data_IF_063380061423
#
_entry.id   IF_063380061423
#
_cell.length_a   1.000
_cell.length_b   1.000
_cell.length_c   1.000
_cell.angle_alpha   90.00
_cell.angle_beta   90.00
_cell.angle_gamma   90.00
#
_symmetry.space_group_name_H-M   'P 1'
#
loop_
_entity.id
_entity.type
_entity.pdbx_description
1 polymer ?
#
# COMPACT_ATOMS: atom_id res chain seq x y z
N UNK A 1 27.61 4.18 10.57
CA UNK A 1 27.18 5.56 10.22
C UNK A 1 26.03 5.83 10.03
N UNK A 2 25.21 6.90 10.83
CA UNK A 2 23.92 7.44 10.54
C UNK A 2 23.54 8.60 10.42
N UNK A 3 22.71 8.79 9.76
CA UNK A 3 21.69 9.96 8.98
C UNK A 3 21.64 11.19 10.82
N UNK A 4 22.28 11.60 11.23
CA UNK A 4 22.51 12.35 12.20
C UNK A 4 20.88 13.23 12.77
N UNK A 5 20.67 14.01 11.93
CA UNK A 5 19.69 15.45 11.50
C UNK A 5 18.06 14.01 11.25
N UNK A 6 18.42 13.00 10.91
CA UNK A 6 16.58 12.41 9.91
C UNK A 6 15.83 12.83 11.07
N UNK A 7 14.32 12.84 11.01
CA UNK A 7 13.41 13.11 11.55
C UNK A 7 12.69 11.88 11.85
N UNK A 8 12.31 10.64 11.91
CA UNK A 8 11.19 9.51 11.49
C UNK A 8 9.77 10.55 11.51
N UNK A 9 8.99 10.14 10.34
CA UNK A 9 8.00 10.21 10.11
C UNK A 9 7.24 9.11 10.17
N UNK A 10 5.48 8.75 10.45
CA UNK A 10 4.95 7.80 11.15
C UNK A 10 4.31 7.27 9.94
N UNK A 11 3.76 6.36 9.34
CA UNK A 11 2.94 6.00 8.13
C UNK A 11 1.77 4.27 8.91
N UNK A 12 0.92 4.06 8.12
CA UNK A 12 0.05 2.62 7.95
C UNK A 12 0.50 2.10 7.08
N UNK A 13 1.25 2.40 5.41
CA UNK A 13 0.88 1.77 4.73
C UNK A 13 2.79 1.36 4.18
N UNK A 14 3.14 0.47 4.53
CA UNK A 14 5.03 0.53 4.33
C UNK A 14 5.63 1.28 3.12
N UNK A 15 4.94 1.06 2.12
CA UNK A 15 5.47 1.96 0.62
C UNK A 15 5.58 3.46 0.64
N UNK A 16 3.91 3.76 0.95
CA UNK A 16 4.21 5.22 1.34
C UNK A 16 4.61 5.57 2.50
N UNK A 17 5.22 5.00 3.48
CA UNK A 17 5.81 5.45 4.84
C UNK A 17 7.32 5.70 4.46
N UNK A 18 7.60 4.39 3.81
CA UNK A 18 9.16 4.71 2.79
C UNK A 18 9.13 5.84 2.26
N UNK A 19 8.33 6.53 1.00
CA UNK A 19 8.29 7.49 0.20
C UNK A 19 8.71 8.54 1.27
N UNK A 20 7.56 8.76 2.09
CA UNK A 20 7.18 9.97 3.13
C UNK A 20 8.60 10.27 3.66
N UNK A 21 9.22 9.26 4.43
CA UNK A 21 10.38 9.41 4.82
C UNK A 21 11.74 9.65 4.35
N UNK A 22 11.76 9.46 3.10
CA UNK A 22 12.14 9.74 2.36
C UNK A 22 12.36 11.05 1.53
N UNK A 23 11.29 11.91 1.33
CA UNK A 23 11.01 12.80 0.55
C UNK A 23 10.48 13.90 2.28
N UNK A 24 10.52 13.78 3.33
CA UNK A 24 10.96 14.55 4.52
C UNK A 24 12.42 14.90 4.85
N UNK A 25 13.51 13.73 4.41
CA UNK A 25 14.82 13.93 4.79
C UNK A 25 15.38 14.88 3.79
N UNK A 26 14.58 14.87 2.44
CA UNK A 26 14.88 15.48 1.29
C UNK A 26 14.47 17.18 0.85
N UNK A 27 13.61 17.27 2.57
CA UNK A 27 13.27 18.71 2.32
C UNK A 27 11.81 18.61 2.15
N UNK A 28 11.11 17.81 1.78
CA UNK A 28 9.82 17.98 1.47
C UNK A 28 9.00 16.92 2.07
N UNK A 29 7.51 17.72 2.93
CA UNK A 29 6.91 17.29 3.77
C UNK A 29 5.41 17.35 3.31
N UNK A 30 5.25 15.93 2.43
CA UNK A 30 4.36 15.28 2.26
C UNK A 30 3.29 14.15 2.85
N UNK A 31 2.08 14.35 3.25
CA UNK A 31 1.41 13.36 4.26
C UNK A 31 1.15 12.32 3.17
N UNK A 32 1.19 10.91 4.18
CA UNK A 32 0.53 9.61 3.67
C UNK A 32 -0.32 9.33 2.90
N UNK A 33 -1.65 10.55 2.90
CA UNK A 33 -2.98 10.30 2.60
C UNK A 33 -2.77 10.80 0.74
N UNK A 34 -2.20 11.71 1.00
CA UNK A 34 -1.77 12.65 -0.67
C UNK A 34 -0.70 11.88 -1.29
N UNK A 35 0.77 11.16 -0.37
CA UNK A 35 1.26 10.13 -1.28
C UNK A 35 0.45 9.01 -2.01
N UNK A 36 -0.34 8.35 -1.39
CA UNK A 36 -1.28 7.31 -1.79
C UNK A 36 -2.11 7.48 -3.06
N UNK A 37 -2.67 9.41 -2.89
CA UNK A 37 -3.57 9.49 -4.07
C UNK A 37 -3.06 9.94 -5.04
N UNK A 38 -1.56 10.52 -4.82
CA UNK A 38 -1.03 10.88 -5.87
C UNK A 38 -0.22 9.85 -6.77
N UNK A 39 0.24 8.69 -5.98
CA UNK A 39 0.67 7.43 -6.28
C UNK A 39 -0.39 6.20 -7.11
N UNK A 40 -1.73 6.92 -6.96
CA UNK A 40 -2.69 6.47 -7.84
C UNK A 40 -3.03 5.21 -7.24
N UNK A 41 -2.97 5.26 -5.46
CA UNK A 41 -2.69 4.09 -5.07
C UNK A 41 -3.70 2.67 -4.87
N UNK A 42 -4.76 3.30 -5.26
CA UNK A 42 -6.40 2.74 -5.27
C UNK A 42 -6.21 1.53 -6.08
N UNK A 43 -6.72 0.46 -5.64
CA UNK A 43 -7.49 -1.12 -6.90
C UNK A 43 -7.82 -1.84 -6.42
N UNK A 44 -7.92 -2.92 -6.65
CA UNK A 44 -8.20 -4.52 -6.29
C UNK A 44 -7.76 -5.21 -7.43
N UNK A 45 -6.32 -6.33 -6.63
CA UNK A 45 -5.92 -7.05 -6.77
C UNK A 45 -6.25 -9.00 -6.81
N UNK A 46 -6.42 -9.24 -7.43
CA UNK A 46 -6.63 -11.09 -7.33
C UNK A 46 -5.73 -11.84 -7.88
N UNK A 47 -4.93 -12.12 -6.44
CA UNK A 47 -3.75 -13.13 -7.04
C UNK A 47 -4.40 -14.47 -7.07
N UNK A 48 -4.19 -15.32 -7.96
CA UNK A 48 -4.46 -16.67 -8.02
C UNK A 48 -3.60 -17.61 -6.32
N UNK A 49 -4.24 -18.25 -5.79
CA UNK A 49 -3.12 -19.15 -4.99
C UNK A 49 -2.72 -20.37 -5.42
N UNK A 50 -1.31 -20.41 -5.08
CA UNK A 50 -0.17 -21.28 -5.40
C UNK A 50 -0.71 -22.62 -5.41
N UNK A 51 -1.84 -23.09 -4.79
CA UNK A 51 -2.16 -24.12 -4.52
C UNK A 51 -3.68 -24.09 -4.42
N UNK A 52 -4.82 -24.16 -5.58
CA UNK A 52 -6.24 -23.78 -5.56
C UNK A 52 -6.65 -25.01 -5.33
N UNK A 53 -7.99 -24.72 -4.00
CA UNK A 53 -8.57 -25.36 -3.57
C UNK A 53 -7.79 -25.91 -1.95
N UNK A 54 -6.55 -25.02 -1.60
CA UNK A 54 -5.70 -25.67 -0.31
C UNK A 54 -5.72 -24.48 0.46
N UNK A 55 -5.42 -23.33 -0.47
CA UNK A 55 -4.88 -21.83 -0.38
C UNK A 55 -5.86 -20.62 -0.30
N UNK A 56 -6.18 -19.46 0.09
CA UNK A 56 -7.22 -18.58 -0.36
C UNK A 56 -5.94 -17.95 -1.23
N UNK A 57 -6.73 -17.22 -2.36
CA UNK A 57 -5.76 -16.21 -3.01
C UNK A 57 -5.45 -14.93 -2.33
N UNK A 58 -4.46 -14.49 -2.95
CA UNK A 58 -3.60 -13.46 -2.10
C UNK A 58 -5.12 -12.07 -2.76
N UNK A 59 -5.83 -11.35 -2.41
CA UNK A 59 -6.65 -10.06 -2.77
C UNK A 59 -5.95 -8.75 -1.66
N UNK A 60 -5.55 -7.65 -2.73
CA UNK A 60 -5.35 -6.89 -1.96
C UNK A 60 -5.64 -5.42 -3.17
N UNK A 61 -6.00 -4.91 -2.12
CA UNK A 61 -6.81 -3.49 -2.02
C UNK A 61 -6.12 -1.81 -3.32
N UNK A 62 -4.91 -2.00 -3.55
CA UNK A 62 -3.96 -1.09 -3.92
C UNK A 62 -3.00 -1.90 -4.97
N UNK A 63 -2.46 -0.75 -6.29
CA UNK A 63 -2.07 -1.20 -7.22
C UNK A 63 -0.65 -2.02 -6.61
N UNK A 64 0.36 -2.40 -7.65
CA UNK A 64 1.32 -3.29 -7.61
C UNK A 64 2.55 -2.48 -7.02
N UNK A 65 3.77 -3.20 -6.10
CA UNK A 65 4.57 -2.61 -5.40
C UNK A 65 5.18 -1.99 -6.75
N UNK A 66 6.13 -1.14 -5.78
CA UNK A 66 7.15 0.02 -6.36
C UNK A 66 5.91 0.99 -7.32
N UNK A 67 4.97 0.39 -8.04
CA UNK A 67 3.77 1.39 -8.81
C UNK A 67 3.41 2.74 -8.19
N UNK A 68 3.29 2.49 -7.46
CA UNK A 68 2.74 3.73 -5.91
C UNK A 68 4.11 4.60 -5.92
N UNK A 69 5.12 4.10 -5.47
CA UNK A 69 6.28 5.39 -5.18
C UNK A 69 6.59 5.79 -7.04
N UNK A 70 6.77 5.09 -7.94
CA UNK A 70 6.91 5.82 -9.14
C UNK A 70 5.80 6.66 -9.25
N UNK A 71 4.62 6.21 -9.27
CA UNK A 71 3.23 7.77 -9.66
C UNK A 71 3.55 9.00 -9.27
N UNK A 72 3.66 8.37 -7.61
CA UNK A 72 3.95 9.67 -6.66
C UNK A 72 5.06 10.37 -6.98
N UNK A 73 6.38 9.91 -6.93
CA UNK A 73 7.03 10.69 -7.50
C UNK A 73 7.34 11.39 -9.01
N UNK A 74 6.67 10.57 -9.61
CA UNK A 74 6.14 11.78 -11.17
C UNK A 74 5.49 12.77 -11.35
N UNK A 75 4.26 12.58 -10.45
CA UNK A 75 3.38 13.63 -10.23
C UNK A 75 3.68 14.30 -9.95
N UNK A 76 4.73 14.47 -7.95
CA UNK A 76 5.52 15.57 -7.84
C UNK A 76 6.79 15.98 -8.33
N UNK A 77 7.44 15.35 -9.94
CA UNK A 77 8.01 15.88 -10.96
C UNK A 77 9.88 15.14 -9.85
N UNK A 78 9.77 14.41 -9.11
CA UNK A 78 10.78 13.76 -8.33
C UNK A 78 11.67 12.94 -9.03
N UNK A 79 13.02 12.43 -9.21
CA UNK A 79 13.79 11.61 -9.95
C UNK A 79 14.11 10.96 -9.12
N UNK A 80 13.15 10.00 -8.92
CA UNK A 80 13.51 8.00 -8.28
C UNK A 80 14.10 7.40 -8.80
N UNK A 81 15.26 6.37 -8.38
CA UNK A 81 16.20 5.86 -9.16
C UNK A 81 15.80 4.55 -8.35
N UNK A 82 15.46 3.61 -9.20
CA UNK A 82 15.84 2.03 -8.41
C UNK A 82 17.06 1.10 -8.89
N UNK A 83 17.65 0.47 -8.47
CA UNK A 83 18.86 -0.09 -8.36
C UNK A 83 18.26 -1.44 -7.99
N UNK A 84 19.26 -2.77 -8.55
CA UNK A 84 19.07 -4.20 -7.66
C UNK A 84 20.64 -4.68 -7.86
N UNK A 85 21.04 -4.65 -6.38
CA UNK A 85 22.31 -5.38 -6.49
C UNK A 85 22.51 -6.83 -6.70
N UNK A 86 24.10 -7.48 -7.25
CA UNK A 86 23.67 -9.09 -7.32
C UNK A 86 23.40 -10.02 -6.26
N UNK A 87 24.22 -9.23 -5.02
CA UNK A 87 24.63 -10.00 -3.70
C UNK A 87 23.68 -8.90 -2.80
N UNK A 88 23.93 -9.66 -1.78
CA UNK A 88 23.71 -8.98 -0.26
C UNK A 88 25.09 -8.17 0.06
N UNK A 89 26.04 -8.22 -0.45
CA UNK A 89 27.47 -7.12 0.23
C UNK A 89 27.69 -6.34 -1.25
N UNK A 90 27.33 -6.49 -2.08
CA UNK A 90 26.88 -5.03 -3.58
C UNK A 90 25.61 -4.44 -2.58
N UNK A 91 24.68 -4.99 -2.25
CA UNK A 91 23.79 -4.39 -1.99
C UNK A 91 23.92 -3.39 -0.53
N UNK A 92 24.49 -4.03 0.18
CA UNK A 92 25.02 -3.35 1.61
C UNK A 92 26.20 -2.30 1.30
N UNK A 93 27.11 -2.49 0.36
CA UNK A 93 27.66 -1.42 -0.05
C UNK A 93 27.34 -0.32 -0.81
N UNK A 94 26.25 -0.40 -1.59
CA UNK A 94 25.15 0.71 -2.31
C UNK A 94 24.82 1.39 -1.54
N UNK A 95 23.98 0.94 -0.46
CA UNK A 95 23.09 1.16 0.48
C UNK A 95 24.43 2.31 1.25
N UNK A 96 25.34 1.97 1.90
CA UNK A 96 26.31 2.80 2.77
C UNK A 96 26.85 3.85 1.62
N UNK A 97 27.08 3.97 0.23
CA UNK A 97 27.27 4.78 -0.62
C UNK A 97 25.90 5.97 -0.88
N UNK A 98 24.66 5.48 -0.44
CA UNK A 98 23.81 6.26 -0.26
C UNK A 98 23.64 7.28 0.69
N UNK A 99 23.78 6.38 1.94
CA UNK A 99 23.63 7.31 3.25
C UNK A 99 24.70 8.26 2.98
N UNK A 100 25.95 7.99 2.74
CA UNK A 100 26.85 9.07 2.86
C UNK A 100 27.23 9.90 2.44
N UNK A 101 26.50 9.96 1.00
CA UNK A 101 25.53 10.66 0.13
C UNK A 101 24.36 11.81 0.50
N UNK A 102 23.71 11.15 2.01
CA UNK A 102 22.90 11.99 2.55
C UNK A 102 21.13 11.29 2.18
N UNK A 103 21.06 10.48 1.78
CA UNK A 103 20.05 9.63 1.06
C UNK A 103 19.10 8.88 2.26
N UNK A 104 18.20 9.27 2.74
CA UNK A 104 17.54 7.97 2.90
C UNK A 104 17.03 6.82 2.22
N UNK A 105 17.03 5.66 2.08
CA UNK A 105 17.10 4.57 0.91
C UNK A 105 16.05 3.96 1.47
N UNK A 106 14.65 3.96 0.35
CA UNK A 106 14.29 3.23 0.35
C UNK A 106 14.63 1.59 0.30
N UNK A 107 14.33 0.34 0.89
CA UNK A 107 14.19 -0.55 0.53
C UNK A 107 13.50 -1.94 0.56
N UNK A 108 13.41 -3.07 0.01
CA UNK A 108 12.30 -3.95 -0.20
C UNK A 108 13.18 -5.30 0.85
N UNK A 109 12.16 -5.82 1.55
CA UNK A 109 12.31 -6.72 2.67
C UNK A 109 11.67 -7.47 2.71
N UNK A 110 11.97 -9.23 3.19
CA UNK A 110 10.79 -9.97 3.63
C UNK A 110 10.25 -9.58 5.39
N UNK A 111 9.65 -9.67 5.85
CA UNK A 111 9.01 -9.18 6.86
C UNK A 111 9.51 -10.57 8.22
N UNK A 112 9.69 -11.71 7.54
CA UNK A 112 9.76 -12.43 8.20
C UNK A 112 11.54 -12.77 8.95
N UNK A 113 12.54 -12.22 8.17
CA UNK A 113 13.72 -11.64 8.62
C UNK A 113 13.82 -10.62 9.78
N UNK A 114 12.72 -9.98 9.82
CA UNK A 114 12.77 -8.78 10.87
C UNK A 114 12.08 -9.13 12.01
N UNK A 115 13.72 -8.37 13.12
CA UNK A 115 14.13 -8.80 14.09
C UNK A 115 12.51 -8.52 15.03
N UNK A 116 11.86 -7.07 15.15
CA UNK A 116 11.13 -6.31 15.56
C UNK A 116 9.74 -7.29 15.16
N UNK A 117 9.84 -7.74 14.10
CA UNK A 117 8.30 -7.96 13.32
C UNK A 117 7.49 -9.56 14.38
N UNK A 118 6.48 -8.98 14.45
CA UNK A 118 5.67 -10.36 15.44
C UNK A 118 5.36 -11.32 14.45
N UNK A 119 4.90 -11.46 13.53
CA UNK A 119 4.84 -12.64 12.39
C UNK A 119 5.59 -12.83 12.03
N UNK A 120 5.39 -14.32 12.06
CA UNK A 120 7.15 -15.59 11.03
C UNK A 120 6.32 -16.11 9.72
N UNK A 121 5.70 -15.02 9.33
CA UNK A 121 5.63 -16.01 7.81
C UNK A 121 6.45 -14.94 6.84
N UNK A 122 6.52 -15.59 5.54
CA UNK A 122 7.25 -14.80 4.21
C UNK A 122 6.16 -13.90 3.74
N UNK A 123 7.14 -12.99 3.84
CA UNK A 123 6.10 -11.81 2.86
C UNK A 123 7.46 -10.62 2.50
N UNK A 124 7.96 -10.93 0.87
CA UNK A 124 8.91 -9.93 0.96
C UNK A 124 8.45 -8.66 0.11
N UNK A 125 7.39 -8.20 -0.25
CA UNK A 125 6.65 -7.59 -0.56
C UNK A 125 6.80 -5.97 0.50
N UNK A 126 7.10 -6.01 1.32
CA UNK A 126 7.46 -5.15 2.15
C UNK A 126 8.50 -3.97 2.13
N UNK A 127 7.98 -2.45 2.19
CA UNK A 127 9.14 -1.22 2.44
C UNK A 127 9.43 -1.00 3.26
N UNK A 128 10.54 -0.50 3.85
CA UNK A 128 11.36 -0.23 5.05
C UNK A 128 12.13 1.22 4.26
N UNK A 129 12.46 1.89 5.27
CA UNK A 129 13.15 3.39 5.10
C UNK A 129 14.58 3.09 5.76
N UNK A 130 15.74 3.41 5.15
CA UNK A 130 16.72 2.73 5.39
C UNK A 130 17.80 4.18 5.98
N UNK A 131 17.74 4.56 7.49
CA UNK A 131 18.39 5.78 7.56
C UNK A 131 19.81 5.62 8.73
N UNK A 132 20.58 4.19 8.32
CA UNK A 132 21.83 4.49 9.48
C UNK A 132 22.10 2.78 8.98
N UNK A 133 23.39 2.28 8.67
CA UNK A 133 24.20 1.13 8.97
C UNK A 133 25.29 1.57 10.10
N UNK A 134 25.02 0.62 11.31
CA UNK A 134 26.34 1.67 12.34
C UNK A 134 26.90 0.40 12.87
N UNK A 135 28.19 -0.10 13.02
CA UNK A 135 28.27 -1.55 13.03
C UNK A 135 27.54 -2.54 12.55
N UNK A 136 27.39 -3.33 13.81
CA UNK A 136 26.46 -4.37 13.38
C UNK A 136 24.91 -4.11 13.38
N UNK A 137 24.64 -3.05 13.45
CA UNK A 137 23.50 -2.59 13.36
C UNK A 137 22.34 -1.42 12.26
N UNK A 138 21.43 -1.80 11.93
CA UNK A 138 20.83 -1.28 10.99
C UNK A 138 19.92 0.15 11.81
N UNK A 139 19.48 0.65 11.33
CA UNK A 139 18.23 1.93 12.08
C UNK A 139 17.25 1.99 10.50
N UNK A 140 16.23 1.77 10.80
CA UNK A 140 15.00 1.69 9.52
C UNK A 140 13.76 2.47 10.61
N UNK A 141 13.23 2.53 9.35
CA UNK A 141 11.46 3.46 9.84
C UNK A 141 10.63 2.33 9.15
N UNK A 142 9.73 1.71 9.79
CA UNK A 142 8.55 0.80 9.38
C UNK A 142 7.59 1.59 9.69
N UNK A 143 6.14 1.29 9.62
CA UNK A 143 4.77 1.08 9.98
C UNK A 143 4.87 1.83 10.89
N UNK A 144 3.74 3.21 11.66
CA UNK A 144 3.71 3.21 13.08
C UNK A 144 3.27 1.40 13.67
N UNK A 145 2.48 0.76 13.20
CA UNK A 145 1.86 -0.79 13.65
C UNK A 145 3.06 -1.30 13.92
N UNK A 146 4.10 -0.97 13.54
CA UNK A 146 5.52 -1.82 13.84
C UNK A 146 6.58 -0.94 15.23
N UNK A 147 6.05 0.06 15.26
CA UNK A 147 6.76 1.15 15.59
C UNK A 147 7.20 2.03 15.44
N UNK A 148 7.80 2.46 14.17
CA UNK A 148 8.25 3.46 13.58
C UNK A 148 10.00 3.24 13.23
N UNK A 149 10.40 4.14 13.65
CA UNK A 149 11.92 3.86 13.90
C UNK A 149 12.14 2.85 14.92
N UNK A 150 12.98 1.93 14.44
CA UNK A 150 13.17 0.21 14.61
C UNK A 150 15.19 0.65 14.55
N UNK A 151 15.56 -0.31 15.39
CA UNK A 151 16.97 -0.67 15.27
C UNK A 151 17.19 -2.59 15.23
N UNK A 152 17.55 -2.68 14.58
CA UNK A 152 17.88 -4.36 14.30
C UNK A 152 19.49 -4.88 13.70
N UNK A 153 20.00 -5.99 14.24
CA UNK A 153 21.13 -7.09 14.02
C UNK A 153 21.14 -6.33 12.10
N UNK A 154 22.22 -6.03 11.34
CA UNK A 154 22.46 -5.50 10.19
C UNK A 154 22.59 -7.35 9.80
N UNK A 155 23.01 -8.55 10.30
CA UNK A 155 23.07 -9.67 9.64
C UNK A 155 21.23 -10.18 9.26
N UNK A 156 20.26 -9.33 10.45
CA UNK A 156 19.05 -9.86 10.24
C UNK A 156 18.62 -8.91 8.80
N UNK A 157 18.60 -7.88 8.74
CA UNK A 157 18.52 -6.86 7.77
C UNK A 157 19.27 -7.82 6.49
N UNK A 158 20.32 -8.09 6.28
CA UNK A 158 21.04 -8.84 4.98
C UNK A 158 20.18 -10.08 4.53
N UNK A 159 19.27 -10.88 5.27
CA UNK A 159 18.88 -12.24 5.23
C UNK A 159 17.52 -11.26 4.62
N UNK A 160 17.17 -10.43 5.01
CA UNK A 160 15.57 -9.92 4.95
C UNK A 160 15.40 -9.09 3.52
N UNK A 161 16.95 -8.60 3.26
CA UNK A 161 17.00 -8.03 1.61
C UNK A 161 17.14 -9.06 0.89
N UNK A 162 17.72 -10.09 0.85
CA UNK A 162 18.22 -10.89 -0.04
C UNK A 162 17.84 -12.37 -0.05
N UNK A 163 15.83 -12.29 0.51
CA UNK A 163 15.09 -13.39 0.84
C UNK A 163 14.37 -13.34 -0.76
N UNK A 164 14.47 -14.73 -1.51
CA UNK A 164 14.04 -14.54 -2.70
C UNK A 164 12.33 -15.74 -2.41
N UNK A 165 12.00 -15.44 -0.79
CA UNK A 165 10.20 -16.34 -0.56
C UNK A 165 9.61 -15.08 -0.60
N UNK A 166 8.49 -16.07 -0.09
CA UNK A 166 7.10 -15.45 -0.08
C UNK A 166 6.48 -14.73 -1.00
N UNK A 167 5.60 -13.50 -1.22
CA UNK A 167 4.88 -12.95 -1.85
C UNK A 167 5.73 -11.72 -2.67
N UNK A 168 5.92 -11.97 -3.59
CA UNK A 168 6.74 -10.84 -4.68
C UNK A 168 8.07 -10.27 -4.57
N UNK A 169 9.11 -11.26 -3.99
CA UNK A 169 10.29 -11.23 -3.68
C UNK A 169 11.42 -10.35 -4.53
N UNK A 170 11.34 -9.60 -3.98
CA UNK A 170 12.72 -8.43 -4.69
C UNK A 170 14.01 -8.51 -4.39
N UNK A 171 14.75 -9.30 -4.16
CA UNK A 171 16.28 -9.50 -3.29
C UNK A 171 16.72 -8.45 -4.08
N UNK A 172 17.56 -7.88 -2.99
CA UNK A 172 18.24 -6.32 -3.21
C UNK A 172 18.02 -5.19 -3.66
N UNK A 173 16.57 -5.24 -3.67
CA UNK A 173 15.86 -4.01 -4.18
C UNK A 173 15.82 -2.89 -3.68
N UNK A 174 16.43 -1.49 -3.89
CA UNK A 174 16.34 -0.45 -2.93
C UNK A 174 16.14 0.10 -4.29
N UNK A 175 16.03 2.32 -3.62
CA UNK A 175 14.91 2.95 -4.19
C UNK A 175 15.29 4.48 -3.33
N UNK A 176 16.00 5.17 -3.88
CA UNK A 176 16.11 6.55 -3.40
C UNK A 176 16.00 7.33 -4.70
N UNK A 177 15.71 8.97 -4.06
CA UNK A 177 15.55 10.16 -4.48
C UNK A 177 16.45 10.89 -4.66
N UNK A 178 16.72 10.79 -6.08
CA UNK A 178 17.85 11.53 -7.02
C UNK A 178 18.30 12.70 -6.54
N UNK A 179 16.62 13.44 -7.13
CA UNK A 179 16.50 14.83 -7.31
C UNK A 179 15.32 15.56 -6.64
N UNK A 180 14.86 16.76 -6.45
CA UNK A 180 13.69 17.03 -6.12
C UNK A 180 13.50 18.01 -6.65
N UNK A 181 12.65 18.60 -7.41
CA UNK A 181 12.23 20.17 -7.96
C UNK A 181 12.21 21.11 -6.94
N UNK A 182 12.80 22.26 -7.25
CA UNK A 182 12.60 23.28 -6.26
C UNK A 182 11.62 23.59 -5.70
N UNK A 183 10.52 23.91 -7.40
CA UNK A 183 9.10 24.17 -6.42
C UNK A 183 8.56 23.28 -5.90
N UNK A 184 9.05 21.92 -5.45
CA UNK A 184 8.39 21.45 -4.12
C UNK A 184 8.90 21.20 -3.20
N UNK A 185 9.84 22.23 -2.77
CA UNK A 185 9.94 22.90 -1.16
C UNK A 185 9.84 23.97 -0.87
N UNK A 186 10.11 25.12 -2.31
CA UNK A 186 9.48 26.14 -1.82
C UNK A 186 8.48 26.81 -1.97
N UNK A 187 7.56 26.00 -3.13
CA UNK A 187 5.94 26.09 -2.81
C UNK A 187 5.25 24.78 -3.16
N UNK A 188 5.34 23.86 -2.32
CA UNK A 188 4.59 22.33 -2.12
C UNK A 188 3.00 22.55 -2.12
N UNK A 189 2.45 23.33 -1.74
CA UNK A 189 1.08 23.44 -2.04
C UNK A 189 0.51 23.55 -3.68
N UNK A 190 1.06 24.93 -4.08
CA UNK A 190 0.72 24.70 -5.95
C UNK A 190 1.38 23.47 -6.48
N UNK A 191 2.24 22.92 -6.05
CA UNK A 191 2.47 21.53 -6.40
C UNK A 191 1.13 20.40 -6.22
N UNK A 192 0.54 20.49 -5.33
CA UNK A 192 0.27 19.78 -4.94
C UNK A 192 -1.23 19.48 -5.78
N UNK A 193 -1.60 21.12 -5.42
CA UNK A 193 -2.72 21.68 -6.29
C UNK A 193 -3.10 20.86 -7.68
N UNK A 194 -2.26 21.32 -8.41
CA UNK A 194 -1.63 20.97 -9.32
C UNK A 194 -1.96 19.74 -10.29
N UNK A 195 -1.75 18.44 -9.05
CA UNK A 195 -1.71 17.24 -9.10
C UNK A 195 -2.81 16.32 -8.65
N UNK A 196 -3.55 16.76 -7.79
CA UNK A 196 -4.63 16.02 -7.38
C UNK A 196 -5.65 15.90 -8.45
N UNK A 197 -6.30 17.03 -9.48
CA UNK A 197 -6.87 16.37 -10.10
C UNK A 197 -6.64 15.57 -11.41
N UNK A 198 -5.55 15.56 -12.11
CA UNK A 198 -4.58 14.42 -12.72
C UNK A 198 -4.44 13.06 -11.91
N UNK A 199 -4.34 13.25 -10.79
CA UNK A 199 -4.03 11.84 -10.13
C UNK A 199 -5.48 10.97 -9.82
N UNK A 200 -6.17 11.78 -9.50
CA UNK A 200 -7.99 11.25 -9.29
C UNK A 200 -8.27 10.72 -11.13
N UNK A 201 -8.20 11.50 -11.55
CA UNK A 201 -8.98 11.15 -12.82
C UNK A 201 -7.98 10.38 -13.74
N UNK A 202 -7.13 9.62 -13.43
CA UNK A 202 -5.60 8.55 -13.61
C UNK A 202 -6.34 7.68 -12.50
N UNK A 203 -6.75 7.71 -11.91
CA UNK A 203 -7.04 6.99 -11.00
C UNK A 203 -8.59 6.19 -11.18
N UNK A 204 -9.70 7.10 -11.52
CA UNK A 204 -11.08 6.87 -12.12
C UNK A 204 -10.95 6.31 -13.32
N UNK A 205 -9.99 6.61 -14.42
CA UNK A 205 -9.76 5.66 -15.53
C UNK A 205 -9.98 4.38 -15.48
N UNK A 206 -9.01 4.20 -14.82
CA UNK A 206 -8.11 2.65 -14.50
C UNK A 206 -9.36 1.57 -13.58
N UNK A 207 -10.06 2.41 -13.01
CA UNK A 207 -11.02 2.04 -11.93
C UNK A 207 -12.57 1.66 -12.70
N UNK A 208 -12.76 2.42 -13.35
CA UNK A 208 -14.31 2.69 -13.80
C UNK A 208 -13.79 1.64 -15.39
N UNK A 209 -12.65 1.54 -15.97
CA UNK A 209 -12.52 0.43 -16.65
C UNK A 209 -12.22 -0.64 -16.86
N UNK A 210 -12.67 -1.40 -17.28
CA UNK A 210 -12.36 -2.89 -17.85
C UNK A 210 -10.85 -3.52 -17.82
N UNK A 211 -10.41 -3.90 -16.49
CA UNK A 211 -9.36 -4.17 -16.21
C UNK A 211 -9.31 -6.00 -16.30
N UNK A 212 -9.86 -6.87 -16.87
CA UNK A 212 -9.80 -8.04 -16.50
C UNK A 212 -10.13 -8.91 -15.47
N UNK A 213 -10.31 -9.94 -15.12
CA UNK A 213 -10.21 -10.77 -13.99
C UNK A 213 -9.55 -10.22 -12.68
N UNK A 214 -8.24 -9.80 -12.92
CA UNK A 214 -6.84 -9.71 -11.82
C UNK A 214 -6.72 -8.25 -11.53
N UNK A 215 -7.42 -7.40 -11.86
CA UNK A 215 -7.41 -5.77 -11.75
C UNK A 215 -8.34 -5.04 -11.56
N UNK A 216 -8.66 -4.32 -10.93
CA UNK A 216 -9.70 -2.94 -10.51
C UNK A 216 -11.00 -3.97 -10.34
N UNK A 217 -12.44 -3.00 -10.60
CA UNK A 217 -13.57 -3.66 -9.91
C UNK A 217 -14.07 -5.05 -10.68
N UNK A 218 -13.39 -5.79 -11.93
CA UNK A 218 -13.58 -6.81 -12.29
C UNK A 218 -12.93 -7.87 -11.43
N UNK A 219 -11.79 -7.89 -10.94
CA UNK A 219 -11.34 -8.38 -10.01
C UNK A 219 -12.35 -8.83 -8.57
N UNK A 220 -12.53 -7.50 -8.37
CA UNK A 220 -13.49 -7.42 -6.71
C UNK A 220 -15.02 -8.12 -7.29
N UNK A 221 -15.44 -8.18 -8.35
CA UNK A 221 -16.56 -8.97 -8.81
C UNK A 221 -16.75 -10.38 -8.77
N UNK A 222 -14.91 -10.98 -9.52
CA UNK A 222 -14.41 -12.28 -9.04
C UNK A 222 -14.02 -12.93 -7.96
N UNK A 223 -13.86 -12.15 -6.71
CA UNK A 223 -13.67 -12.66 -5.45
C UNK A 223 -15.13 -12.51 -4.84
N UNK A 224 -16.12 -11.67 -5.47
CA UNK A 224 -17.47 -11.98 -4.37
C UNK A 224 -17.89 -12.79 -5.04
N UNK A 225 -18.28 -13.52 -6.45
CA UNK A 225 -18.37 -14.55 -7.06
C UNK A 225 -17.82 -15.76 -6.44
N UNK A 226 -16.62 -16.05 -6.32
CA UNK A 226 -15.65 -17.09 -5.76
C UNK A 226 -16.22 -17.62 -4.29
N UNK A 227 -16.11 -16.39 -3.30
CA UNK A 227 -16.00 -16.42 -1.95
C UNK A 227 -16.86 -17.41 -1.42
N UNK A 228 -18.11 -17.73 -1.89
CA UNK A 228 -18.89 -18.10 -1.17
C UNK A 228 -18.29 -20.17 -1.03
N UNK A 229 -17.76 -20.63 -2.33
CA UNK A 229 -17.06 -21.89 -2.23
C UNK A 229 -16.01 -21.98 -1.47
N UNK A 230 -15.32 -20.90 -0.82
CA UNK A 230 -13.88 -20.93 -0.26
C UNK A 230 -14.49 -21.90 1.30
N UNK A 231 -15.51 -22.40 1.86
CA UNK A 231 -16.18 -22.72 2.97
C UNK A 231 -16.10 -24.31 2.77
N UNK A 232 -15.75 -24.90 1.28
CA UNK A 232 -16.04 -26.04 1.00
C UNK A 232 -14.97 -26.45 0.30
N UNK A 233 -13.76 -24.98 0.12
CA UNK A 233 -12.66 -25.61 -1.18
C UNK A 233 -11.15 -25.33 -0.14
N UNK A 234 -11.80 -24.46 0.84
CA UNK A 234 -10.11 -24.46 1.59
C UNK A 234 -9.45 -25.14 2.88
N UNK A 235 -8.57 -25.68 2.80
CA UNK A 235 -8.43 -26.32 3.88
C UNK A 235 -8.31 -25.51 5.34
N UNK A 236 -9.01 -25.63 6.30
CA UNK A 236 -8.99 -24.77 7.24
C UNK A 236 -9.74 -23.35 7.06
N UNK A 237 -10.59 -23.36 6.47
CA UNK A 237 -11.91 -22.20 6.04
C UNK A 237 -11.45 -21.32 6.98
N UNK A 238 -11.52 -21.73 8.26
CA UNK A 238 -12.07 -20.85 9.61
C UNK A 238 -11.36 -19.82 9.49
N UNK A 239 -9.54 -20.46 9.56
CA UNK A 239 -8.44 -19.56 9.85
C UNK A 239 -8.37 -18.72 8.44
N UNK A 240 -8.16 -19.52 6.90
CA UNK A 240 -8.22 -18.80 6.11
C UNK A 240 -8.55 -17.41 5.72
N UNK A 241 -9.91 -17.78 5.85
CA UNK A 241 -11.25 -16.62 5.47
C UNK A 241 -10.77 -15.15 6.65
N UNK A 242 -10.83 -15.97 7.78
CA UNK A 242 -10.54 -14.88 9.07
C UNK A 242 -9.27 -14.46 8.84
N UNK A 243 -8.18 -14.86 8.21
CA UNK A 243 -6.72 -14.21 8.19
C UNK A 243 -7.00 -12.79 6.80
N UNK A 244 -7.62 -13.31 5.80
CA UNK A 244 -8.38 -12.45 4.59
C UNK A 244 -8.88 -10.92 5.42
N UNK A 245 -9.94 -11.62 6.45
CA UNK A 245 -10.15 -10.11 6.99
C UNK A 245 -9.32 -9.76 7.59
N UNK A 246 -8.78 -9.91 8.65
CA UNK A 246 -7.24 -9.21 9.74
C UNK A 246 -6.18 -8.85 8.54
N UNK A 247 -6.27 -9.33 6.82
CA UNK A 247 -5.25 -8.57 6.17
C UNK A 247 -5.89 -7.54 5.68
N UNK A 248 -7.24 -7.12 5.30
CA UNK A 248 -7.51 -6.10 4.71
C UNK A 248 -7.52 -5.31 5.91
N UNK A 249 -7.71 -5.24 6.99
CA UNK A 249 -7.73 -4.62 8.10
C UNK A 249 -6.03 -4.25 8.79
N UNK A 250 -5.25 -5.16 8.89
CA UNK A 250 -3.78 -4.44 9.47
C UNK A 250 -2.84 -4.98 8.47
N UNK A 251 -2.61 -5.26 7.52
CA UNK A 251 -1.53 -5.04 6.87
C UNK A 251 -1.12 -4.63 5.77
N UNK A 252 -0.87 -3.21 6.77
CA UNK A 252 -0.59 -2.08 6.49
C UNK A 252 -1.33 -1.23 5.44
N UNK A 253 -2.66 -1.62 5.37
CA UNK A 253 -3.90 -1.06 4.43
C UNK A 253 -4.28 0.12 4.81
N UNK A 254 -4.19 0.71 6.44
CA UNK A 254 -4.85 1.65 6.85
C UNK A 254 -6.41 1.13 7.16
N UNK A 255 -6.75 0.41 7.00
CA UNK A 255 -8.16 -0.06 6.99
C UNK A 255 -8.78 -0.04 5.68
N UNK A 256 -10.18 -0.73 5.66
CA UNK A 256 -10.85 -0.74 4.77
C UNK A 256 -10.70 -1.54 3.22
N UNK A 257 -9.10 -1.87 3.52
CA UNK A 257 -8.06 -2.58 2.39
C UNK A 257 -8.18 -1.83 1.56
N UNK A 258 -7.35 -0.30 1.88
CA UNK A 258 -6.88 1.24 1.65
C UNK A 258 -8.21 1.97 0.97
N UNK A 259 -9.20 1.41 1.87
CA UNK A 259 -9.92 2.95 0.77
C UNK A 259 -9.90 3.95 2.26
N UNK A 260 -9.98 3.64 3.32
CA UNK A 260 -9.92 4.70 4.15
C UNK A 260 -9.03 5.47 3.80
N UNK A 261 -7.22 5.47 3.63
CA UNK A 261 -6.87 6.02 2.86
C UNK A 261 -6.91 6.92 1.76
N UNK A 262 -8.02 6.12 0.97
CA UNK A 262 -8.29 6.85 -0.21
C UNK A 262 -9.22 8.21 -0.02
N UNK A 263 -10.01 7.99 1.13
CA UNK A 263 -10.73 8.40 1.36
C UNK A 263 -9.68 10.29 2.31
N UNK A 264 -9.04 9.71 2.86
CA UNK A 264 -8.31 10.59 3.36
C UNK A 264 -7.24 11.43 2.26
N UNK A 265 -7.34 11.03 1.48
CA UNK A 265 -7.01 11.96 -0.12
C UNK A 265 -8.00 12.31 -0.27
N UNK A 266 -9.14 11.94 -0.33
CA UNK A 266 -9.81 13.13 -1.42
C UNK A 266 -10.38 14.12 -0.13
N UNK A 267 -10.27 13.92 0.93
CA UNK A 267 -10.33 14.79 2.40
C UNK A 267 -9.74 16.07 2.59
N UNK A 268 -8.44 15.45 1.98
CA UNK A 268 -7.35 16.19 1.90
C UNK A 268 -7.61 17.52 1.09
N UNK A 269 -7.08 16.71 -0.29
CA UNK A 269 -7.35 17.15 -1.31
C UNK A 269 -8.38 18.32 -1.84
N UNK A 270 -9.96 18.02 -1.09
CA UNK A 270 -11.27 18.63 -1.01
C UNK A 270 -10.66 20.10 -0.54
N UNK A 271 -10.01 19.80 0.63
CA UNK A 271 -9.94 21.37 1.25
C UNK A 271 -8.45 22.12 0.68
N UNK A 272 -7.87 21.10 -0.15
CA UNK A 272 -6.47 22.31 -0.73
C UNK A 272 -7.47 22.83 -1.85
N UNK A 273 -8.52 21.88 -2.73
CA UNK A 273 -8.88 22.46 -3.95
C UNK A 273 -9.93 24.02 -3.99
N UNK A 274 -10.48 23.71 -2.48
CA UNK A 274 -11.48 24.84 -1.95
C UNK A 274 -12.75 25.14 -2.34
N UNK A 275 -13.31 24.48 -3.55
CA UNK A 275 -14.20 24.76 -4.25
C UNK A 275 -15.52 23.34 -4.24
N UNK A 276 -15.02 22.68 -3.18
CA UNK A 276 -15.97 22.07 -2.91
C UNK A 276 -16.60 20.69 -3.68
N UNK A 277 -15.69 20.44 -4.92
CA UNK A 277 -16.34 19.55 -6.03
C UNK A 277 -15.73 18.05 -5.33
N UNK A 278 -15.32 18.06 -4.40
CA UNK A 278 -14.64 16.51 -3.96
C UNK A 278 -15.57 16.11 -2.87
N UNK A 279 -16.13 17.11 -2.03
CA UNK A 279 -16.76 16.80 -0.45
C UNK A 279 -18.02 15.37 -1.28
N UNK A 280 -18.87 15.93 -2.11
CA UNK A 280 -19.53 14.41 -2.14
C UNK A 280 -19.06 13.29 -2.33
N UNK A 281 -17.85 13.17 -2.86
CA UNK A 281 -16.77 12.38 -3.46
C UNK A 281 -16.30 11.76 -1.75
N UNK A 282 -15.66 12.39 -1.03
CA UNK A 282 -15.66 11.85 0.62
C UNK A 282 -16.40 11.35 1.16
N UNK A 283 -18.16 11.77 1.51
CA UNK A 283 -19.20 11.26 2.18
C UNK A 283 -19.15 9.81 1.57
N UNK A 284 -19.46 9.96 0.32
CA UNK A 284 -19.58 8.77 -0.82
C UNK A 284 -18.95 7.63 -0.47
N UNK A 285 -17.23 8.12 -0.26
CA UNK A 285 -15.71 7.56 -0.37
C UNK A 285 -16.31 6.65 1.19
N UNK A 286 -16.16 7.34 2.11
CA UNK A 286 -16.88 7.35 3.74
C UNK A 286 -18.37 6.35 3.78
N UNK A 287 -18.85 6.11 2.87
CA UNK A 287 -19.99 4.67 2.85
C UNK A 287 -19.46 3.65 2.24
N UNK A 288 -18.62 3.82 1.27
CA UNK A 288 -17.97 2.96 0.82
C UNK A 288 -16.80 2.14 2.23
N UNK A 289 -16.15 3.11 2.67
CA UNK A 289 -14.94 2.69 3.87
C UNK A 289 -16.40 1.59 4.77
N UNK A 290 -17.08 1.94 5.39
CA UNK A 290 -18.21 1.31 6.22
C UNK A 290 -18.81 0.31 5.78
N UNK A 291 -18.94 0.52 4.22
CA UNK A 291 -19.09 -1.39 3.44
C UNK A 291 -18.18 -2.34 3.50
N UNK A 292 -16.31 -1.64 3.49
CA UNK A 292 -15.47 -2.64 3.43
C UNK A 292 -15.48 -2.94 5.00
N UNK A 293 -15.31 -2.23 6.25
CA UNK A 293 -15.46 -2.44 7.47
C UNK A 293 -16.31 -3.69 7.60
N UNK A 294 -17.35 -3.73 7.86
CA UNK A 294 -18.85 -4.74 7.53
C UNK A 294 -18.19 -6.01 7.23
N UNK A 295 -18.08 -5.80 5.49
CA UNK A 295 -17.09 -6.92 5.46
C UNK A 295 -15.93 -7.98 5.83
N UNK A 296 -15.26 -7.01 6.25
CA UNK A 296 -14.37 -7.46 7.12
C UNK A 296 -14.62 -8.48 8.43
N UNK A 297 -15.49 -7.55 9.17
CA UNK A 297 -15.95 -8.36 10.05
C UNK A 297 -16.69 -9.24 10.30
N UNK A 298 -17.77 -9.39 8.90
CA UNK A 298 -18.16 -10.87 8.22
C UNK A 298 -17.02 -11.88 7.92
N UNK A 299 -15.88 -11.70 7.66
CA UNK A 299 -14.86 -12.62 7.72
C UNK A 299 -13.90 -12.92 8.64
N UNK A 300 -13.94 -11.52 9.56
CA UNK A 300 -13.16 -11.84 11.03
C UNK A 300 -14.28 -12.90 12.00
N UNK A 301 -15.44 -12.63 12.02
CA UNK A 301 -16.64 -13.30 12.68
C UNK A 301 -16.42 -14.94 12.17
N UNK A 302 -16.23 -15.25 10.60
CA UNK A 302 -16.58 -16.28 10.10
C UNK A 302 -16.45 -17.34 11.06
N UNK A 303 -17.07 -18.13 10.96
CA UNK A 303 -17.39 -19.52 11.21
C UNK A 303 -17.92 -20.78 10.72
N UNK A 304 -16.83 -21.55 9.96
CA UNK A 304 -17.26 -22.63 9.42
C UNK A 304 -17.77 -23.88 9.07
N UNK A 305 -18.71 -23.94 10.23
CA UNK A 305 -19.92 -24.81 10.83
C UNK A 305 -21.04 -25.05 9.68
N UNK A 306 -22.03 -25.00 10.21
CA UNK A 306 -23.70 -25.81 9.30
C UNK A 306 -23.71 -25.00 8.22
N UNK A 307 -23.45 -23.50 8.77
CA UNK A 307 -24.46 -22.21 7.96
C UNK A 307 -22.81 -21.74 7.16
N UNK A 308 -21.70 -22.01 6.95
CA UNK A 308 -20.46 -21.23 6.79
C UNK A 308 -20.78 -20.53 4.97
N UNK A 309 -21.24 -21.66 4.29
CA UNK A 309 -21.68 -21.40 3.30
C UNK A 309 -22.42 -19.61 2.78
N UNK A 310 -23.39 -19.75 3.97
CA UNK A 310 -24.55 -18.67 3.42
C UNK A 310 -23.75 -17.27 4.12
N UNK A 311 -22.89 -17.81 5.26
CA UNK A 311 -22.10 -16.44 5.65
C UNK A 311 -21.50 -16.18 4.69
N UNK A 312 -20.69 -16.34 4.04
CA UNK A 312 -19.99 -15.97 3.13
C UNK A 312 -20.50 -15.75 1.53
N UNK A 313 -21.42 -16.41 1.05
CA UNK A 313 -22.70 -15.53 0.22
C UNK A 313 -23.00 -14.55 0.65
N UNK A 314 -23.46 -14.35 1.82
CA UNK A 314 -23.57 -12.67 2.60
C UNK A 314 -22.31 -12.05 2.16
N UNK A 315 -21.04 -12.34 3.02
CA UNK A 315 -19.56 -11.22 2.07
C UNK A 315 -20.01 -11.25 0.57
N UNK A 316 -20.05 -12.19 0.06
CA UNK A 316 -20.07 -11.86 -1.67
C UNK A 316 -20.98 -11.12 -2.26
N UNK A 317 -22.15 -10.91 -1.35
CA UNK A 317 -23.33 -9.99 -1.98
C UNK A 317 -22.78 -8.64 -1.56
N UNK A 318 -21.77 -8.12 -0.11
CA UNK A 318 -21.46 -7.00 0.03
C UNK A 318 -20.44 -6.65 -0.52
N UNK A 319 -19.59 -7.57 -1.07
CA UNK A 319 -18.50 -7.16 -2.18
C UNK A 319 -18.72 -6.70 -3.35
N UNK A 320 -19.92 -7.74 -4.04
CA UNK A 320 -20.60 -6.91 -4.98
C UNK A 320 -20.95 -5.61 -4.86
N UNK A 321 -21.75 -5.34 -4.08
CA UNK A 321 -22.69 -4.13 -3.42
C UNK A 321 -21.06 -2.59 -3.44
N UNK A 322 -20.35 -3.36 -2.48
CA UNK A 322 -19.01 -2.18 -2.84
C UNK A 322 -18.51 -1.65 -4.24
N UNK A 323 -18.08 -2.97 -5.11
CA UNK A 323 -17.99 -2.99 -6.57
C UNK A 323 -18.98 -2.00 -7.38
N UNK A 324 -20.31 -1.74 -6.99
CA UNK A 324 -21.22 -1.57 -7.82
C UNK A 324 -20.95 0.45 -7.60
N UNK A 325 -20.94 0.57 -5.78
CA UNK A 325 -20.88 1.52 -5.35
C UNK A 325 -19.06 2.27 -5.82
N UNK A 326 -18.42 1.59 -6.25
CA UNK A 326 -16.99 2.42 -6.57
C UNK A 326 -16.95 2.25 -8.00
N UNK A 327 -17.71 1.61 -8.62
CA UNK A 327 -17.81 1.86 -9.96
C UNK A 327 -19.06 3.21 -10.68
N UNK A 328 -19.56 3.33 -9.78
CA UNK A 328 -20.51 4.62 -10.31
C UNK A 328 -19.40 5.94 -9.17
N UNK A 329 -18.96 5.44 -8.28
CA UNK A 329 -18.19 7.41 -7.94
C UNK A 329 -16.80 7.33 -8.54
N UNK A 330 -16.16 6.16 -10.00
CA UNK A 330 -15.06 6.46 -10.57
C UNK A 330 -15.62 6.43 -11.75
N UNK A 331 -16.74 6.56 -12.41
CA UNK A 331 -17.49 7.14 -13.58
C UNK A 331 -17.89 8.34 -13.34
N UNK A 332 -18.68 8.72 -12.05
CA UNK A 332 -19.20 10.46 -11.81
C UNK A 332 -18.02 11.42 -11.76
N UNK A 333 -16.70 11.09 -10.96
CA UNK A 333 -15.47 11.74 -11.06
C UNK A 333 -14.87 11.88 -12.27
N UNK A 334 -15.26 10.83 -14.00
CA UNK A 334 -15.30 10.98 -15.03
C UNK A 334 -15.45 12.48 -15.75
N UNK A 335 -17.33 12.39 -15.27
CA UNK A 335 -18.22 13.11 -15.68
C UNK A 335 -17.43 15.04 -15.27
N UNK A 336 -17.04 15.81 -16.43
CA UNK A 336 -17.21 17.31 -15.65
C UNK A 336 -18.00 17.82 -15.08
N UNK A 337 -17.75 18.44 -13.90
CA UNK A 337 -19.16 19.49 -13.45
C UNK A 337 -19.41 20.34 -14.47
N UNK A 338 -20.95 20.31 -14.29
CA UNK A 338 -21.92 21.08 -15.04
C UNK A 338 -21.61 22.56 -14.61
N UNK A 339 -20.18 23.06 -15.17
CA UNK A 339 -20.30 24.69 -14.77
C UNK A 339 -21.54 25.87 -14.97
#
# INVERSE_FOLDING_TARGET
MRLATFQPQLGVHCETTTLRNMLHHAGADISEPMLFGLGQGIDFQYWDAPDPGRSAPMLTGRIGPALLSRNACAALGVELRESRAPDAESARAAAERLLAAGHVVGISVDIFHLDYFSSRSHFASHYIALYGLDGSLAHVVDTDQQGGAQTLPEESLRRARASDEGFMPSPNLEIHLERLPTRLTTDPDAVLGEQIWPAILLTARRMAGESGPRFGLGALRRAASEIAAWSDALAGADETVQGVGRFWRFAGTGGANFRKLYREFLLEASRRCGDGELDPFVEDFGAVERQWDQAIEMLTAYRGAQDGRRQLEAVGARLRAIADAEQSLFERLLVPAAK
#
